data_IF_300123435637
#
_entry.id   IF_300123435637
#
_cell.length_a   1.000
_cell.length_b   1.000
_cell.length_c   1.000
_cell.angle_alpha   90.00
_cell.angle_beta   90.00
_cell.angle_gamma   90.00
#
_symmetry.space_group_name_H-M   'P 1'
#
loop_
_entity.id
_entity.type
_entity.pdbx_description
1 polymer ?
#
# COMPACT_ATOMS: atom_id res chain seq x y z
N UNK A 1 -1.02 4.11 -37.30
CA UNK A 1 -1.32 4.98 -36.46
C UNK A 1 -1.01 4.71 -35.18
N UNK A 2 -0.30 5.79 -34.43
CA UNK A 2 -0.11 5.68 -33.39
C UNK A 2 -1.55 6.47 -32.47
N UNK A 3 -2.20 5.51 -31.58
CA UNK A 3 -3.50 6.14 -30.71
C UNK A 3 -2.34 6.91 -29.82
N UNK A 4 -2.66 8.15 -30.13
CA UNK A 4 -1.87 9.27 -29.13
C UNK A 4 -3.02 9.28 -27.21
N UNK A 5 -2.06 8.03 -26.83
CA UNK A 5 -2.70 7.74 -25.63
C UNK A 5 -2.91 9.03 -24.27
N UNK A 6 -3.81 9.95 -24.71
CA UNK A 6 -3.92 10.61 -23.54
C UNK A 6 -3.60 10.12 -21.93
N UNK A 7 -3.00 10.52 -21.01
CA UNK A 7 -3.33 10.32 -19.86
C UNK A 7 -4.52 10.93 -19.44
N UNK A 8 -4.98 9.77 -18.67
CA UNK A 8 -5.89 10.05 -18.04
C UNK A 8 -5.82 11.00 -16.91
N UNK A 9 -6.46 12.19 -16.27
CA UNK A 9 -5.77 12.95 -15.05
C UNK A 9 -5.86 12.18 -13.92
N UNK A 10 -5.28 11.82 -13.06
CA UNK A 10 -5.10 11.45 -11.66
C UNK A 10 -6.40 12.09 -10.91
N UNK A 11 -7.17 11.30 -10.33
CA UNK A 11 -8.49 12.27 -9.32
C UNK A 11 -8.13 12.50 -8.38
N UNK A 12 -8.35 13.65 -7.57
CA UNK A 12 -7.85 13.40 -6.14
C UNK A 12 -9.10 13.13 -5.48
N UNK A 13 -9.35 12.57 -4.26
CA UNK A 13 -10.44 12.52 -3.40
C UNK A 13 -11.50 14.23 -3.10
N UNK A 14 -11.00 15.53 -3.17
CA UNK A 14 -11.02 16.50 -3.11
C UNK A 14 -12.16 17.32 -4.38
N UNK A 15 -11.66 16.30 -5.85
CA UNK A 15 -12.63 16.77 -6.70
C UNK A 15 -14.12 15.80 -6.67
N UNK A 16 -14.17 14.45 -6.11
CA UNK A 16 -15.37 14.10 -5.75
C UNK A 16 -16.27 14.04 -5.42
N UNK A 17 -17.41 14.17 -5.80
CA UNK A 17 -18.69 14.96 -5.73
C UNK A 17 -19.14 14.32 -3.78
N UNK A 18 -19.52 14.99 -3.45
CA UNK A 18 -19.92 14.69 -2.09
C UNK A 18 -20.93 13.90 -2.08
N UNK A 19 -21.54 12.42 -1.23
CA UNK A 19 -22.48 11.85 -1.26
C UNK A 19 -23.80 12.57 -0.51
N UNK A 20 -25.40 12.82 -0.62
CA UNK A 20 -26.51 13.67 0.24
C UNK A 20 -27.24 12.24 -0.17
N UNK A 21 -27.35 11.23 -0.46
CA UNK A 21 -28.37 10.16 -0.79
C UNK A 21 -28.35 9.84 1.10
N UNK A 22 -29.19 8.69 0.56
CA UNK A 22 -29.57 7.88 1.68
C UNK A 22 -28.83 6.96 1.76
N UNK A 23 -27.62 6.37 2.91
CA UNK A 23 -26.52 5.90 3.46
C UNK A 23 -27.29 4.84 3.70
N UNK A 24 -26.68 3.23 3.33
CA UNK A 24 -27.23 2.22 3.92
C UNK A 24 -25.96 1.45 4.24
N UNK A 25 -25.76 0.40 5.01
CA UNK A 25 -24.12 -0.22 5.78
C UNK A 25 -24.19 -1.45 4.63
N UNK A 26 -25.12 -1.93 4.17
CA UNK A 26 -25.01 -3.35 3.26
C UNK A 26 -24.70 -2.63 2.24
N UNK A 27 -23.73 -2.88 1.00
CA UNK A 27 -22.80 -2.57 0.17
C UNK A 27 -24.18 -2.59 -1.21
N UNK A 28 -25.17 -3.46 -1.62
CA UNK A 28 -26.08 -3.52 -2.59
C UNK A 28 -27.12 -2.70 -2.51
N UNK A 29 -27.14 -2.11 -1.30
CA UNK A 29 -28.52 -1.69 -0.52
C UNK A 29 -27.75 0.04 -0.99
N UNK A 30 -26.39 0.23 -0.71
CA UNK A 30 -25.78 1.88 -0.51
C UNK A 30 -25.77 1.76 -2.25
N UNK A 31 -24.94 0.96 -3.44
CA UNK A 31 -25.04 1.03 -4.42
C UNK A 31 -26.34 1.28 -5.19
N UNK A 32 -27.20 0.62 -5.19
CA UNK A 32 -28.64 1.32 -5.43
C UNK A 32 -29.60 2.38 -5.12
N UNK A 33 -28.71 3.03 -3.52
CA UNK A 33 -29.30 4.28 -3.45
C UNK A 33 -28.35 5.27 -4.23
N UNK A 34 -27.54 4.93 -4.53
CA UNK A 34 -25.82 5.92 -5.09
C UNK A 34 -26.36 5.88 -6.34
N UNK A 35 -26.80 4.78 -7.42
CA UNK A 35 -27.46 4.76 -8.68
C UNK A 35 -28.54 5.78 -9.12
N UNK A 36 -29.93 5.71 -7.88
CA UNK A 36 -30.71 6.74 -7.89
C UNK A 36 -30.63 8.07 -7.56
N UNK A 37 -30.02 8.43 -7.03
CA UNK A 37 -28.99 9.54 -6.99
C UNK A 37 -28.60 9.96 -7.87
N UNK A 38 -26.92 9.34 -8.56
CA UNK A 38 -26.30 9.75 -9.53
C UNK A 38 -26.01 8.94 -10.46
N UNK A 39 -27.22 8.95 -11.98
CA UNK A 39 -26.61 8.04 -12.94
C UNK A 39 -26.08 7.68 -13.39
N UNK A 40 -24.42 8.53 -13.56
CA UNK A 40 -23.51 8.09 -13.99
C UNK A 40 -22.72 7.42 -13.40
N UNK A 41 -23.26 7.28 -12.07
CA UNK A 41 -22.14 6.24 -11.00
C UNK A 41 -22.06 4.67 -12.08
N UNK A 42 -20.81 4.35 -11.96
CA UNK A 42 -20.27 3.13 -12.11
C UNK A 42 -19.37 2.24 -11.13
N UNK A 43 -20.03 1.12 -10.05
CA UNK A 43 -18.98 0.59 -9.15
C UNK A 43 -17.71 -0.37 -9.57
N UNK A 44 -17.56 -0.33 -11.03
CA UNK A 44 -16.97 -1.02 -11.65
C UNK A 44 -15.37 0.35 -11.55
N UNK A 45 -15.53 1.73 -11.58
CA UNK A 45 -14.80 2.62 -11.51
C UNK A 45 -14.52 4.01 -11.07
N UNK A 46 -13.39 3.60 -9.84
CA UNK A 46 -13.51 4.45 -9.07
C UNK A 46 -13.68 6.41 -8.97
N UNK A 47 -13.61 6.18 -10.20
CA UNK A 47 -13.83 8.07 -10.71
C UNK A 47 -15.34 8.71 -10.88
N UNK A 48 -16.31 7.28 -10.66
CA UNK A 48 -17.49 8.25 -10.40
C UNK A 48 -17.95 7.52 -8.89
N UNK A 49 -17.01 7.16 -8.01
CA UNK A 49 -17.83 6.98 -6.89
C UNK A 49 -17.75 8.32 -6.00
N UNK A 50 -19.07 8.87 -5.47
CA UNK A 50 -18.83 9.50 -4.66
C UNK A 50 -18.28 9.64 -3.13
N UNK A 51 -18.16 10.86 -2.44
CA UNK A 51 -17.28 10.94 -0.84
C UNK A 51 -18.24 11.04 -0.17
N UNK A 52 -18.23 10.07 1.00
CA UNK A 52 -18.81 10.29 2.37
C UNK A 52 -18.34 11.34 3.46
N UNK A 53 -18.92 12.30 3.69
CA UNK A 53 -17.55 13.30 4.80
C UNK A 53 -18.00 12.66 6.10
N UNK A 54 -17.04 13.53 6.59
CA UNK A 54 -16.85 12.97 8.46
C UNK A 54 -18.03 13.38 9.22
N UNK A 55 -18.21 14.89 8.91
CA UNK A 55 -20.08 15.05 9.46
C UNK A 55 -21.36 14.44 8.90
N UNK A 56 -21.46 14.05 7.54
CA UNK A 56 -22.02 13.05 6.61
C UNK A 56 -22.11 12.11 8.13
N UNK A 57 -20.92 10.97 8.10
CA UNK A 57 -20.98 9.79 8.69
C UNK A 57 -21.32 10.23 10.27
N UNK A 58 -21.05 10.99 10.93
CA UNK A 58 -21.44 11.36 12.79
C UNK A 58 -22.86 11.70 12.09
N UNK A 59 -24.10 12.13 11.68
CA UNK A 59 -25.01 12.26 10.95
C UNK A 59 -25.78 10.55 10.67
N UNK A 60 -24.90 10.11 10.11
CA UNK A 60 -25.90 8.47 10.10
C UNK A 60 -25.55 7.64 11.53
N UNK A 61 -25.00 8.35 11.77
CA UNK A 61 -24.01 7.31 13.12
C UNK A 61 -24.56 7.93 14.21
N UNK A 62 -25.82 7.38 14.95
CA UNK A 62 -26.29 7.97 16.11
C UNK A 62 -25.72 8.06 17.49
N UNK A 63 -24.36 6.98 16.94
CA UNK A 63 -22.94 6.81 17.56
C UNK A 63 -21.90 6.92 17.37
N UNK A 64 -20.93 7.58 18.16
CA UNK A 64 -19.52 7.75 17.02
C UNK A 64 -19.27 6.12 16.75
N UNK A 65 -19.02 5.94 14.84
CA UNK A 65 -18.58 4.57 14.47
C UNK A 65 -18.30 3.45 14.87
N UNK A 66 -19.35 2.90 15.26
CA UNK A 66 -18.72 1.22 16.55
C UNK A 66 -18.36 0.57 15.35
N UNK A 67 -17.03 0.32 15.80
CA UNK A 67 -16.04 -0.36 15.69
C UNK A 67 -16.29 -1.76 14.98
N UNK A 68 -17.06 -2.20 15.15
CA UNK A 68 -18.13 -3.47 14.55
C UNK A 68 -18.67 -3.96 13.27
N UNK A 69 -19.27 -2.67 12.30
CA UNK A 69 -19.51 -2.84 10.88
C UNK A 69 -18.52 -2.86 10.01
N UNK A 70 -18.80 -3.69 9.12
CA UNK A 70 -18.16 -3.47 7.84
C UNK A 70 -18.40 -2.19 7.39
N UNK A 71 -17.52 -1.81 6.48
CA UNK A 71 -17.51 -0.49 5.85
C UNK A 71 -18.06 -0.92 4.46
N UNK A 72 -18.61 -0.81 3.80
CA UNK A 72 -19.63 -0.70 2.12
C UNK A 72 -18.72 -0.31 1.34
N UNK A 73 -18.56 -1.14 -0.21
CA UNK A 73 -17.78 -0.36 -0.80
C UNK A 73 -18.47 -0.10 -1.90
N UNK A 74 -17.46 0.64 -2.83
CA UNK A 74 -17.55 1.65 -4.04
C UNK A 74 -18.50 2.90 -3.60
N UNK A 75 -17.79 3.53 -2.65
CA UNK A 75 -18.33 5.03 -1.99
C UNK A 75 -16.27 5.12 -1.20
N UNK A 76 -16.35 6.37 -1.35
CA UNK A 76 -14.78 7.08 -1.36
C UNK A 76 -15.25 7.50 0.52
N UNK A 77 -14.44 7.01 1.26
CA UNK A 77 -14.40 7.43 2.60
C UNK A 77 -13.52 8.39 3.29
N UNK A 78 -13.52 8.81 4.18
CA UNK A 78 -12.41 9.66 4.84
C UNK A 78 -11.50 8.66 5.18
N UNK A 79 -10.07 8.96 4.87
CA UNK A 79 -8.91 8.78 5.04
C UNK A 79 -9.00 8.43 7.22
N UNK A 80 -9.53 9.00 7.73
CA UNK A 80 -9.92 8.80 9.39
C UNK A 80 -10.46 7.27 9.69
N UNK A 81 -11.58 7.50 8.86
CA UNK A 81 -12.30 6.03 8.96
C UNK A 81 -11.75 5.00 8.20
N UNK A 82 -11.33 5.17 7.91
CA UNK A 82 -10.61 3.78 6.77
C UNK A 82 -9.31 3.39 7.70
N UNK A 83 -8.80 4.27 8.10
CA UNK A 83 -7.84 3.72 9.20
C UNK A 83 -7.92 3.33 10.34
N UNK A 84 -9.18 4.37 11.10
CA UNK A 84 -9.84 3.22 12.42
C UNK A 84 -10.40 2.21 11.80
N UNK A 85 -11.09 1.66 10.95
CA UNK A 85 -11.48 0.64 10.23
C UNK A 85 -10.77 -0.92 10.06
N UNK A 86 -9.44 -0.33 9.52
CA UNK A 86 -8.20 -1.28 8.96
C UNK A 86 -7.41 -1.49 10.68
N UNK A 87 -7.23 -0.87 11.52
CA UNK A 87 -6.95 -1.08 12.64
C UNK A 87 -7.82 -2.26 13.60
N UNK A 88 -8.91 -1.67 13.10
CA UNK A 88 -10.03 -2.88 14.08
C UNK A 88 -9.79 -3.93 13.39
N UNK A 89 -10.32 -4.38 11.71
CA UNK A 89 -10.47 -4.86 11.66
C UNK A 89 -8.87 -6.53 11.39
N UNK A 90 -8.05 -5.39 11.39
CA UNK A 90 -6.44 -6.16 11.82
C UNK A 90 -6.25 -6.42 13.29
N UNK A 91 -7.30 -7.26 13.62
CA UNK A 91 -6.77 -8.40 14.60
C UNK A 91 -5.26 -8.97 14.89
N UNK A 92 -4.75 -8.78 15.73
CA UNK A 92 -3.20 -8.91 15.35
C UNK A 92 -3.09 -10.56 14.76
N UNK A 93 -4.36 -11.78 15.28
CA UNK A 93 -3.75 -12.65 14.41
C UNK A 93 -4.36 -12.55 12.64
N UNK A 94 -5.39 -11.41 12.52
CA UNK A 94 -5.60 -11.30 10.99
C UNK A 94 -4.65 -10.24 10.28
N UNK A 95 -3.67 -9.34 11.02
CA UNK A 95 -2.26 -8.68 10.58
C UNK A 95 -1.48 -10.23 10.15
N UNK A 96 -1.31 -10.83 11.09
CA UNK A 96 -0.41 -12.21 10.06
C UNK A 96 -0.74 -12.62 8.67
N UNK A 97 -2.18 -12.63 8.63
CA UNK A 97 -2.44 -13.33 7.78
C UNK A 97 -2.68 -12.26 6.63
N UNK A 98 -2.56 -10.87 7.11
CA UNK A 98 -2.77 -9.93 6.21
C UNK A 98 -1.22 -9.56 5.58
N UNK A 99 -0.28 -10.06 6.25
CA UNK A 99 0.94 -10.19 5.28
C UNK A 99 1.05 -10.83 4.14
N UNK A 100 0.53 -11.83 4.50
CA UNK A 100 0.54 -13.23 3.34
C UNK A 100 -0.23 -12.94 1.97
N UNK A 101 0.17 -12.38 1.04
CA UNK A 101 -0.03 -12.30 -0.27
C UNK A 101 -1.64 -11.59 -0.56
N UNK A 102 -2.32 -12.34 -0.43
CA UNK A 102 -3.61 -12.79 -0.71
C UNK A 102 -5.06 -11.44 -0.42
N UNK A 103 -4.17 -11.13 1.15
CA UNK A 103 -5.17 -10.32 1.79
C UNK A 103 -5.08 -8.72 1.42
N UNK A 104 -3.72 -8.42 0.75
CA UNK A 104 -3.56 -7.24 1.04
C UNK A 104 -4.20 -6.57 -0.56
N UNK A 105 -4.58 -7.43 -1.36
CA UNK A 105 -5.13 -7.34 -2.62
C UNK A 105 -6.62 -6.66 -1.79
N UNK A 106 -7.09 -7.22 -1.45
CA UNK A 106 -9.08 -6.96 -1.12
C UNK A 106 -8.69 -5.46 -0.43
N UNK A 107 -8.05 -4.72 0.34
CA UNK A 107 -7.79 -3.55 0.79
C UNK A 107 -7.72 -2.56 -0.59
N UNK A 108 -6.96 -2.61 -1.58
CA UNK A 108 -7.10 -2.03 -2.48
C UNK A 108 -8.55 -2.40 -3.37
N UNK A 109 -9.06 -3.71 -3.40
CA UNK A 109 -10.28 -3.72 -3.85
C UNK A 109 -11.50 -2.85 -3.01
N UNK A 110 -11.20 -2.16 -2.39
CA UNK A 110 -12.24 -2.13 -1.38
C UNK A 110 -12.17 -0.86 -0.93
N UNK A 111 -11.01 0.06 -0.95
CA UNK A 111 -10.68 1.12 -0.72
C UNK A 111 -9.08 1.65 -1.93
N UNK A 112 -9.19 2.38 -2.88
CA UNK A 112 -8.19 2.51 -3.80
C UNK A 112 -7.90 3.63 -3.37
N UNK A 113 -8.40 4.24 -3.28
CA UNK A 113 -8.39 5.69 -2.76
C UNK A 113 -7.00 5.62 -1.61
N UNK A 114 -7.00 4.79 -1.17
CA UNK A 114 -6.27 4.70 0.20
C UNK A 114 -5.03 3.74 0.32
N UNK A 115 -5.29 2.49 -0.51
CA UNK A 115 -4.55 1.63 -0.66
C UNK A 115 -3.83 1.63 -2.36
N UNK A 116 -2.35 1.41 -2.27
CA UNK A 116 -2.13 0.55 -3.53
C UNK A 116 -2.64 -0.90 -3.87
N UNK A 117 -2.28 -1.09 -5.58
CA UNK A 117 -2.33 -2.15 -5.62
C UNK A 117 -1.82 -4.13 -4.81
N UNK A 118 -0.64 -3.12 -4.15
CA UNK A 118 0.25 -3.75 -2.89
C UNK A 118 -0.36 -4.15 -1.68
N UNK A 119 -1.53 -3.45 -1.63
CA UNK A 119 -2.14 -3.22 -0.50
C UNK A 119 -1.41 -2.05 0.73
N UNK A 120 -0.38 -1.32 0.13
CA UNK A 120 0.10 -0.05 1.00
C UNK A 120 -0.57 1.03 1.07
N UNK A 121 -0.39 1.88 2.42
CA UNK A 121 -0.98 2.83 2.50
C UNK A 121 -0.75 3.94 1.37
N UNK A 122 -1.52 4.83 0.80
CA UNK A 122 -1.05 5.77 -0.35
C UNK A 122 -0.39 7.47 0.81
N UNK A 123 0.59 8.11 0.69
CA UNK A 123 0.85 9.12 1.41
C UNK A 123 -0.58 10.32 0.70
N UNK A 124 -0.84 10.04 -0.74
CA UNK A 124 -1.43 11.42 -1.10
C UNK A 124 -2.73 10.71 -1.01
N UNK A 125 -4.51 10.70 -0.57
CA UNK A 125 -5.19 10.10 -0.90
C UNK A 125 -6.02 10.38 -2.19
N UNK A 126 -5.31 9.92 -3.61
CA UNK A 126 -5.45 10.14 -4.37
C UNK A 126 -5.33 8.91 -5.56
N UNK A 127 -6.08 8.71 -6.37
CA UNK A 127 -6.28 7.45 -7.29
C UNK A 127 -5.73 7.79 -8.74
N UNK A 128 -4.41 7.35 -9.16
CA UNK A 128 -3.66 7.55 -10.15
C UNK A 128 -4.16 6.70 -11.36
N UNK A 129 -4.51 6.95 -12.60
CA UNK A 129 -4.49 6.54 -14.06
C UNK A 129 -4.13 4.73 -13.61
N UNK A 130 -3.15 5.00 -13.39
CA UNK A 130 -2.36 3.36 -13.27
C UNK A 130 -3.02 2.58 -12.63
N UNK A 131 -3.29 3.33 -11.05
CA UNK A 131 -4.12 2.37 -9.83
C UNK A 131 -5.27 1.73 -10.92
N UNK A 132 -6.41 2.96 -11.29
CA UNK A 132 -7.45 2.91 -11.76
C UNK A 132 -7.69 1.69 -12.91
N UNK A 133 -6.59 1.67 -13.87
CA UNK A 133 -6.36 0.35 -14.78
C UNK A 133 -6.44 -0.55 -13.90
N UNK A 134 -5.56 -0.53 -13.14
CA UNK A 134 -5.02 -2.04 -12.40
C UNK A 134 -6.66 -2.66 -11.47
N UNK A 135 -7.22 -1.20 -11.35
CA UNK A 135 -8.73 -1.42 -10.60
C UNK A 135 -9.62 -2.55 -11.33
N UNK A 136 -9.93 -1.80 -12.20
CA UNK A 136 -10.65 -2.16 -13.87
C UNK A 136 -9.75 -3.69 -13.81
N UNK A 137 -9.00 -3.71 -14.10
CA UNK A 137 -8.34 -5.22 -14.22
C UNK A 137 -8.92 -6.30 -13.20
N UNK A 138 -8.80 -5.60 -11.78
CA UNK A 138 -9.14 -6.77 -11.30
C UNK A 138 -10.68 -7.13 -11.03
N UNK A 139 -11.40 -5.70 -11.33
CA UNK A 139 -12.83 -6.17 -10.84
C UNK A 139 -13.42 -6.41 -12.31
N UNK A 140 -13.34 -6.58 -13.41
CA UNK A 140 -13.29 -6.94 -14.56
C UNK A 140 -13.81 -8.37 -14.70
N UNK A 141 -14.90 -9.56 -14.57
CA UNK A 141 -14.63 -10.57 -14.67
C UNK A 141 -13.44 -11.53 -15.45
N UNK A 142 -12.52 -12.34 -15.03
CA UNK A 142 -11.34 -12.66 -16.02
C UNK A 142 -12.48 -13.30 -17.16
N UNK A 143 -12.15 -13.01 -18.50
CA UNK A 143 -12.95 -13.76 -19.52
C UNK A 143 -12.65 -14.99 -19.33
N UNK A 144 -13.70 -15.98 -19.55
CA UNK A 144 -13.27 -17.58 -19.20
C UNK A 144 -12.08 -18.02 -20.14
N UNK A 145 -11.33 -18.63 -19.55
CA UNK A 145 -10.43 -19.03 -20.70
C UNK A 145 -10.56 -19.45 -21.63
N UNK A 146 -9.84 -18.98 -23.23
CA UNK A 146 -10.57 -19.33 -24.08
C UNK A 146 -10.58 -20.60 -24.60
N UNK A 147 -11.61 -21.34 -24.72
CA UNK A 147 -11.67 -22.45 -25.03
C UNK A 147 -10.41 -23.09 -26.18
N UNK A 148 -9.44 -23.88 -26.23
CA UNK A 148 -8.92 -23.97 -26.98
C UNK A 148 -9.18 -24.48 -28.48
N UNK A 149 -10.07 -23.77 -29.40
CA UNK A 149 -10.47 -24.03 -30.65
C UNK A 149 -9.02 -24.91 -31.28
N UNK A 150 -9.02 -26.23 -30.65
CA UNK A 150 -8.53 -27.16 -31.36
C UNK A 150 -9.59 -28.04 -31.93
N UNK A 151 -9.14 -28.74 -33.11
CA UNK A 151 -10.39 -29.73 -34.02
C UNK A 151 -10.51 -30.53 -33.19
N UNK A 152 -11.91 -30.68 -32.62
CA UNK A 152 -12.57 -31.61 -31.67
C UNK A 152 -12.98 -32.68 -32.45
N UNK A 153 -11.62 -33.65 -32.79
CA UNK A 153 -12.79 -35.22 -33.45
C UNK A 153 -13.05 -35.66 -31.69
N UNK A 154 -14.35 -36.10 -32.69
CA UNK A 154 -15.48 -37.42 -31.73
C UNK A 154 -14.78 -38.70 -30.89
N UNK A 155 -14.72 -38.98 -29.99
CA UNK A 155 -15.36 -40.11 -29.13
C UNK A 155 -14.63 -40.42 -28.09
N UNK A 156 -15.26 -39.90 -26.71
CA UNK A 156 -15.30 -41.26 -26.20
C UNK A 156 -15.91 -40.77 -24.85
N UNK A 157 -17.09 -40.95 -24.37
CA UNK A 157 -17.45 -41.62 -23.19
C UNK A 157 -16.50 -41.68 -22.26
N UNK A 158 -16.56 -41.19 -20.49
CA UNK A 158 -16.65 -41.91 -19.58
C UNK A 158 -16.38 -40.98 -18.33
N UNK A 159 -17.53 -40.96 -17.43
CA UNK A 159 -17.75 -41.10 -16.16
C UNK A 159 -16.96 -40.08 -15.04
N UNK A 160 -17.37 -39.19 -14.20
CA UNK A 160 -17.12 -38.25 -13.31
C UNK A 160 -16.62 -39.88 -11.67
N UNK A 161 -16.19 -39.34 -11.46
CA UNK A 161 -16.46 -39.66 -9.97
C UNK A 161 -16.42 -38.32 -8.78
N UNK A 162 -16.64 -38.08 -8.07
CA UNK A 162 -17.35 -37.01 -7.25
C UNK A 162 -16.11 -37.69 -6.16
N UNK A 163 -15.06 -36.86 -5.96
CA UNK A 163 -14.06 -36.74 -4.54
C UNK A 163 -14.71 -35.41 -3.80
N UNK A 164 -15.41 -35.73 -3.03
CA UNK A 164 -15.51 -34.98 -1.74
C UNK A 164 -14.44 -34.87 -0.53
N UNK A 165 -13.58 -33.92 -0.32
CA UNK A 165 -12.64 -34.31 0.88
C UNK A 165 -13.17 -33.71 2.22
N UNK A 166 -13.33 -35.06 2.48
CA UNK A 166 -13.44 -34.65 4.15
C UNK A 166 -12.00 -34.56 4.73
N UNK A 167 -11.68 -33.63 5.56
CA UNK A 167 -10.11 -33.71 6.08
C UNK A 167 -10.87 -34.23 7.71
N UNK A 168 -10.58 -35.49 8.08
CA UNK A 168 -10.76 -36.24 9.80
C UNK A 168 -9.24 -36.05 10.10
N UNK A 169 -8.99 -35.43 11.18
CA UNK A 169 -7.89 -35.59 12.09
C UNK A 169 -8.31 -37.32 12.35
N UNK A 170 -6.83 -38.31 11.96
CA UNK A 170 -7.03 -39.01 13.32
C UNK A 170 -5.25 -39.68 13.06
N UNK A 171 -4.78 -39.10 14.29
CA UNK A 171 -4.40 -39.94 15.33
C UNK A 171 -3.35 -40.85 15.55
N UNK A 172 -1.83 -40.97 15.55
CA UNK A 172 -0.91 -42.08 15.39
C UNK A 172 -1.04 -42.78 16.70
N UNK A 173 -1.33 -43.99 16.09
CA UNK A 173 -1.44 -45.12 17.13
C UNK A 173 -1.45 -46.21 16.83
N UNK A 174 -0.15 -47.15 16.34
CA UNK A 174 -0.39 -48.92 16.68
C UNK A 174 0.59 -49.74 15.55
N UNK A 175 2.02 -50.19 16.01
CA UNK A 175 1.43 -52.16 15.61
C UNK A 175 2.39 -52.03 14.44
N UNK A 176 3.74 -52.80 15.29
CA UNK A 176 4.60 -53.52 14.24
C UNK A 176 3.88 -54.19 13.51
N UNK A 177 3.41 -54.57 12.11
CA UNK A 177 3.26 -55.59 11.46
C UNK A 177 4.31 -55.70 10.09
N UNK A 178 5.46 -56.58 10.54
CA UNK A 178 6.46 -57.10 9.45
C UNK A 178 5.77 -56.97 8.07
N UNK A 179 5.73 -56.14 6.61
CA UNK A 179 5.76 -56.27 5.80
C UNK A 179 6.27 -57.90 4.74
N UNK A 180 5.89 -59.06 4.91
CA UNK A 180 6.43 -59.89 3.81
C UNK A 180 6.76 -59.05 2.67
N UNK A 181 8.15 -59.45 2.32
CA UNK A 181 8.38 -58.38 1.28
C UNK A 181 8.06 -58.83 -0.03
N UNK A 182 7.28 -57.69 -0.54
CA UNK A 182 6.60 -57.98 -1.95
C UNK A 182 7.24 -58.30 -2.79
N UNK A 183 7.46 -59.81 -3.37
CA UNK A 183 8.60 -60.05 -4.89
C UNK A 183 8.59 -58.92 -5.62
N UNK A 184 9.50 -58.64 -5.35
CA UNK A 184 9.94 -57.45 -6.80
C UNK A 184 9.61 -57.67 -8.41
N UNK A 185 8.87 -56.51 -8.75
CA UNK A 185 8.20 -56.71 -10.25
C UNK A 185 9.23 -57.67 -11.18
N UNK A 186 10.45 -57.12 -10.57
CA UNK A 186 11.51 -57.60 -11.43
C UNK A 186 11.48 -59.94 -11.44
N UNK A 187 11.26 -59.97 -10.08
CA UNK A 187 10.94 -61.49 -9.84
C UNK A 187 9.78 -62.05 -10.35
N UNK A 188 8.47 -61.58 -10.74
CA UNK A 188 7.64 -61.99 -11.27
C UNK A 188 7.68 -62.27 -12.84
N UNK A 189 8.71 -61.28 -13.24
CA UNK A 189 9.18 -60.67 -14.83
C UNK A 189 10.18 -61.96 -15.08
N UNK A 190 10.93 -62.15 -14.23
CA UNK A 190 11.59 -63.58 -14.47
C UNK A 190 11.16 -64.91 -14.63
N UNK A 191 10.06 -64.63 -13.29
CA UNK A 191 9.39 -66.42 -13.06
C UNK A 191 8.55 -66.43 -14.66
N UNK A 192 7.76 -65.47 -14.91
CA UNK A 192 7.13 -65.17 -16.61
C UNK A 192 8.12 -65.86 -17.56
N UNK A 193 8.89 -64.95 -17.81
CA UNK A 193 9.75 -65.78 -19.00
C UNK A 193 10.17 -66.96 -18.75
N UNK A 194 10.51 -67.33 -17.27
CA UNK A 194 11.22 -69.15 -17.07
C UNK A 194 9.51 -69.69 -17.72
N UNK A 195 8.83 -69.58 -17.15
CA UNK A 195 7.94 -69.87 -17.26
C UNK A 195 7.35 -70.28 -18.88
N UNK A 196 7.55 -69.19 -19.46
CA UNK A 196 7.01 -69.33 -21.37
C UNK A 196 8.35 -70.01 -21.74
N UNK A 197 9.16 -70.11 -21.08
CA UNK A 197 10.23 -70.82 -22.24
C UNK A 197 10.73 -72.90 -21.62
N UNK A 198 9.77 -72.91 -20.95
CA UNK A 198 9.51 -74.28 -20.05
C UNK A 198 8.39 -74.91 -21.07
N UNK A 199 7.23 -73.81 -21.45
CA UNK A 199 6.04 -74.19 -22.43
C UNK A 199 6.58 -74.68 -24.19
N UNK A 200 7.27 -73.54 -24.40
CA UNK A 200 8.44 -73.50 -25.57
C UNK A 200 8.81 -75.00 -25.94
N UNK A 201 8.92 -75.10 -24.83
CA UNK A 201 10.19 -76.98 -24.75
C UNK A 201 8.99 -77.90 -25.13
N UNK A 202 7.48 -77.47 -25.11
CA UNK A 202 6.99 -79.15 -24.69
C UNK A 202 5.33 -78.74 -25.57
N UNK A 203 4.78 -77.68 -26.21
CA UNK A 203 4.06 -77.81 -27.44
C UNK A 203 4.12 -77.63 -28.64
N UNK A 204 3.34 -77.49 -29.57
CA UNK A 204 3.57 -78.28 -31.48
C UNK A 204 3.75 -77.25 -31.95
N UNK A 205 4.77 -76.84 -32.81
CA UNK A 205 5.44 -76.38 -33.85
C UNK A 205 4.54 -74.97 -33.96
N UNK A 206 3.35 -74.69 -33.63
CA UNK A 206 2.36 -73.44 -34.20
C UNK A 206 2.34 -72.90 -32.61
N UNK A 207 2.33 -73.43 -31.78
CA UNK A 207 2.27 -72.82 -30.32
C UNK A 207 4.28 -71.82 -30.13
N UNK A 208 4.67 -72.67 -30.27
CA UNK A 208 5.85 -72.34 -30.41
C UNK A 208 6.48 -70.61 -30.66
N UNK A 209 5.89 -70.28 -32.12
CA UNK A 209 6.17 -68.85 -32.37
C UNK A 209 5.12 -68.07 -32.06
N UNK A 210 3.94 -68.53 -31.13
CA UNK A 210 3.24 -67.27 -30.58
C UNK A 210 4.22 -66.86 -28.82
N UNK A 211 4.69 -67.88 -28.33
CA UNK A 211 5.48 -67.46 -27.02
C UNK A 211 6.79 -67.15 -27.37
N UNK A 212 7.47 -67.07 -28.73
CA UNK A 212 8.46 -66.08 -28.96
C UNK A 212 8.05 -64.89 -29.29
N UNK A 213 7.08 -64.57 -29.74
CA UNK A 213 6.48 -63.16 -30.18
C UNK A 213 5.94 -62.56 -28.53
N UNK A 214 5.13 -63.59 -28.00
CA UNK A 214 5.31 -62.97 -26.38
C UNK A 214 6.33 -62.69 -25.65
N UNK A 215 7.34 -63.36 -25.58
CA UNK A 215 8.60 -63.01 -25.06
C UNK A 215 9.64 -61.80 -26.02
N UNK A 216 9.47 -61.68 -26.86
CA UNK A 216 10.12 -60.54 -28.04
C UNK A 216 9.76 -59.51 -27.37
N UNK A 217 8.27 -59.48 -27.32
CA UNK A 217 7.32 -58.40 -26.78
C UNK A 217 7.35 -57.24 -25.06
N UNK A 218 7.58 -58.51 -24.53
CA UNK A 218 8.16 -58.53 -23.11
C UNK A 218 9.13 -58.34 -22.63
N UNK A 219 10.60 -58.47 -23.60
CA UNK A 219 11.65 -58.40 -23.99
C UNK A 219 11.68 -56.51 -24.00
N UNK A 220 11.23 -56.05 -25.25
CA UNK A 220 11.15 -54.81 -25.61
C UNK A 220 10.22 -53.42 -24.35
N UNK A 221 9.11 -54.44 -24.15
CA UNK A 221 8.24 -53.40 -23.15
C UNK A 221 9.45 -53.39 -21.84
N UNK A 222 9.46 -53.95 -21.50
CA UNK A 222 11.04 -53.81 -20.03
C UNK A 222 12.11 -52.95 -20.58
N UNK A 223 12.40 -53.37 -21.68
CA UNK A 223 13.77 -52.25 -22.45
C UNK A 223 12.91 -50.26 -21.84
N UNK A 224 11.58 -50.45 -22.51
CA UNK A 224 11.19 -49.17 -22.90
C UNK A 224 10.32 -48.62 -21.57
N UNK A 225 10.16 -49.50 -20.17
CA UNK A 225 10.25 -49.38 -18.67
C UNK A 225 11.70 -48.52 -18.38
N UNK A 226 12.79 -49.43 -18.38
CA UNK A 226 13.93 -49.65 -17.93
C UNK A 226 14.05 -47.59 -18.77
N UNK A 227 14.07 -47.76 -19.90
CA UNK A 227 14.70 -46.22 -20.67
C UNK A 227 13.55 -45.23 -20.09
N UNK A 228 12.47 -45.00 -19.52
CA UNK A 228 11.37 -44.13 -18.85
C UNK A 228 11.83 -44.09 -17.34
N UNK A 229 12.40 -45.20 -16.61
CA UNK A 229 13.27 -44.77 -15.23
C UNK A 229 13.90 -43.81 -15.85
N UNK A 230 15.17 -44.38 -16.55
CA UNK A 230 16.17 -43.70 -16.57
C UNK A 230 16.05 -41.74 -17.01
N UNK A 231 15.21 -41.78 -18.28
CA UNK A 231 14.76 -40.42 -18.42
C UNK A 231 13.69 -39.70 -16.82
N UNK A 232 13.29 -40.48 -16.47
CA UNK A 232 12.76 -39.94 -15.01
C UNK A 232 13.67 -39.43 -14.12
N UNK A 233 14.75 -40.26 -13.82
CA UNK A 233 15.45 -40.22 -12.89
C UNK A 233 16.56 -39.06 -13.46
N UNK A 234 16.53 -38.74 -14.66
CA UNK A 234 17.60 -37.80 -15.15
C UNK A 234 17.15 -36.49 -15.23
N UNK A 235 15.39 -36.55 -15.15
CA UNK A 235 14.19 -35.51 -14.91
C UNK A 235 14.07 -34.34 -13.33
N UNK A 236 14.66 -35.78 -12.64
CA UNK A 236 14.43 -35.62 -11.29
C UNK A 236 15.90 -35.14 -10.69
N UNK A 237 17.47 -35.16 -11.53
CA UNK A 237 18.41 -34.81 -10.88
C UNK A 237 18.39 -33.26 -11.72
N UNK A 238 18.18 -32.98 -13.15
CA UNK A 238 17.65 -31.74 -13.35
C UNK A 238 16.99 -30.89 -12.27
N UNK A 239 15.73 -31.45 -12.18
CA UNK A 239 14.87 -30.53 -11.30
C UNK A 239 15.74 -30.07 -9.71
N UNK A 240 16.68 -31.15 -9.25
CA UNK A 240 17.26 -30.88 -7.75
C UNK A 240 18.29 -29.86 -8.03
N UNK A 241 18.87 -30.00 -9.42
CA UNK A 241 20.10 -28.96 -9.62
C UNK A 241 19.56 -27.72 -9.96
N UNK A 242 18.25 -26.94 -10.73
CA UNK A 242 17.34 -26.23 -11.05
C UNK A 242 17.10 -25.06 -9.75
N UNK A 243 16.66 -26.38 -8.79
CA UNK A 243 16.32 -25.65 -6.86
C UNK A 243 17.53 -25.36 -6.77
N UNK A 244 18.30 -26.29 -6.53
CA UNK A 244 19.53 -25.46 -5.73
C UNK A 244 20.55 -24.51 -6.29
N UNK A 245 20.53 -24.00 -7.36
CA UNK A 245 20.68 -22.93 -8.75
C UNK A 245 19.58 -21.96 -7.87
N UNK A 246 18.54 -21.89 -7.81
CA UNK A 246 17.48 -20.90 -7.24
C UNK A 246 17.80 -20.68 -6.10
N UNK A 247 18.49 -21.80 -4.80
CA UNK A 247 18.57 -21.54 -3.55
C UNK A 247 19.83 -20.45 -3.24
N UNK A 248 20.88 -20.80 -4.06
CA UNK A 248 22.10 -20.09 -4.11
C UNK A 248 21.86 -18.44 -4.94
N UNK A 249 21.26 -18.57 -5.54
CA UNK A 249 20.41 -17.01 -6.47
C UNK A 249 19.62 -16.07 -5.19
N UNK A 250 18.79 -16.75 -4.26
CA UNK A 250 18.44 -16.37 -3.13
C UNK A 250 19.08 -15.72 -2.09
N UNK A 251 19.76 -16.70 -1.62
CA UNK A 251 20.80 -16.27 -0.89
C UNK A 251 21.81 -15.11 -1.16
N UNK A 252 22.25 -15.14 -2.52
CA UNK A 252 23.27 -14.18 -2.95
C UNK A 252 22.44 -12.50 -2.97
N UNK A 253 21.04 -13.02 -3.58
CA UNK A 253 20.23 -11.52 -3.22
C UNK A 253 19.89 -11.29 -2.18
N UNK A 254 19.54 -12.14 -0.96
CA UNK A 254 19.65 -11.55 0.32
C UNK A 254 20.68 -11.00 1.14
N UNK A 255 22.06 -11.59 0.81
CA UNK A 255 23.13 -10.88 1.26
C UNK A 255 23.04 -9.58 0.32
N UNK A 256 23.16 -9.61 -0.51
CA UNK A 256 23.15 -7.93 -1.35
C UNK A 256 22.48 -7.19 -0.49
N UNK A 257 21.07 -7.25 -0.16
CA UNK A 257 19.97 -6.84 0.09
C UNK A 257 20.27 -6.54 1.52
N UNK A 258 21.05 -7.06 2.37
CA UNK A 258 21.12 -7.00 3.63
C UNK A 258 22.73 -5.73 3.75
N UNK A 259 23.60 -5.84 2.67
CA UNK A 259 24.70 -4.99 2.89
C UNK A 259 23.85 -3.63 2.19
N UNK A 260 23.20 -3.56 1.61
CA UNK A 260 22.34 -2.10 0.87
C UNK A 260 21.62 -1.58 2.14
N UNK A 261 20.93 -2.60 3.00
CA UNK A 261 20.23 -2.05 3.90
C UNK A 261 21.44 -1.26 5.07
N UNK A 262 22.76 -2.02 5.31
CA UNK A 262 23.40 -1.45 6.14
C UNK A 262 24.12 -0.04 5.50
N UNK A 263 24.29 0.03 4.65
CA UNK A 263 24.68 1.33 3.42
C UNK A 263 24.26 2.68 3.72
N UNK A 264 22.76 1.96 3.57
CA UNK A 264 21.41 3.30 3.60
C UNK A 264 21.38 3.32 5.40
N UNK A 265 21.50 2.69 6.16
CA UNK A 265 21.33 3.12 7.57
C UNK A 265 23.04 3.81 8.17
N UNK A 266 24.06 3.57 7.56
CA UNK A 266 24.91 3.91 8.08
C UNK A 266 24.76 5.50 7.42
N UNK A 267 23.81 5.75 5.77
CA UNK A 267 23.92 6.96 5.61
C UNK A 267 23.17 7.76 5.76
N UNK A 268 22.14 7.36 6.58
CA UNK A 268 21.07 7.97 7.15
C UNK A 268 21.62 8.40 8.94
N UNK A 269 22.44 8.10 9.16
CA UNK A 269 22.92 8.02 10.95
C UNK A 269 23.97 9.61 10.52
N UNK A 270 24.80 9.16 9.54
CA UNK A 270 25.66 10.14 9.22
C UNK A 270 24.72 11.50 8.64
N UNK A 271 23.90 11.51 8.02
CA UNK A 271 23.22 12.71 7.65
C UNK A 271 22.13 13.14 8.67
N UNK A 272 21.93 12.43 9.74
CA UNK A 272 21.13 12.69 11.17
C UNK A 272 22.39 13.42 12.27
N UNK A 273 23.75 13.07 12.31
CA UNK A 273 24.88 14.15 12.85
C UNK A 273 25.10 14.70 11.92
N UNK A 274 25.14 15.54 10.93
CA UNK A 274 25.52 16.40 10.26
C UNK A 274 24.89 17.55 10.19
N UNK A 275 22.83 17.15 10.33
CA UNK A 275 22.02 18.10 10.68
C UNK A 275 21.83 18.45 12.41
N UNK A 276 22.06 17.69 13.25
CA UNK A 276 21.87 17.98 14.61
C UNK A 276 23.32 18.93 15.05
N UNK A 277 24.34 18.87 14.35
CA UNK A 277 25.41 20.36 14.32
C UNK A 277 25.46 21.17 13.44
N UNK A 278 24.43 21.21 12.19
CA UNK A 278 23.84 22.44 11.45
C UNK A 278 22.77 23.16 12.72
N UNK A 279 22.05 22.30 13.46
CA UNK A 279 20.64 22.72 14.20
C UNK A 279 21.71 23.48 15.35
N UNK A 280 22.53 22.83 16.16
CA UNK A 280 23.59 23.19 17.04
C UNK A 280 24.21 24.85 16.79
N UNK A 281 24.74 24.39 15.64
CA UNK A 281 25.25 25.77 15.18
C UNK A 281 24.47 26.83 14.82
N UNK A 282 23.07 26.19 14.19
CA UNK A 282 22.02 27.53 14.54
C UNK A 282 21.86 28.50 15.08
N UNK A 283 21.20 27.18 16.31
CA UNK A 283 21.19 27.70 17.74
C UNK A 283 21.75 28.60 19.26
N UNK A 284 23.11 27.72 18.45
CA UNK A 284 24.30 29.37 19.29
C UNK A 284 24.37 30.58 18.24
N UNK A 285 23.91 30.83 17.41
CA UNK A 285 23.85 32.09 15.96
C UNK A 285 22.90 32.45 16.80
N UNK A 286 21.46 32.13 17.26
CA UNK A 286 20.31 32.89 18.20
C UNK A 286 20.76 32.86 18.88
N UNK A 287 21.07 32.19 19.63
CA UNK A 287 21.92 32.74 21.32
C UNK A 287 22.40 34.02 21.61
N UNK A 288 23.66 33.98 20.19
CA UNK A 288 24.55 35.59 19.96
C UNK A 288 23.61 36.53 19.28
N UNK A 289 22.75 36.62 18.97
CA UNK A 289 22.12 37.81 18.19
C UNK A 289 20.88 38.21 19.42
N UNK A 290 20.65 37.40 20.07
CA UNK A 290 19.31 37.57 20.97
C UNK A 290 19.98 38.34 21.86
N UNK A 291 21.42 38.11 22.44
CA UNK A 291 22.38 38.90 23.17
C UNK A 291 22.54 40.30 22.77
N UNK A 292 23.04 40.32 21.43
CA UNK A 292 23.34 41.72 20.93
C UNK A 292 22.04 42.49 21.09
N UNK A 293 20.88 41.72 20.44
CA UNK A 293 19.45 42.95 20.58
C UNK A 293 19.01 43.58 21.70
N UNK A 294 19.17 42.18 22.70
CA UNK A 294 19.18 42.58 24.36
C UNK A 294 19.89 43.88 24.62
N UNK A 295 21.46 44.20 24.12
CA UNK A 295 22.01 45.26 24.44
C UNK A 295 22.22 46.20 23.73
N UNK A 296 21.40 45.98 22.36
CA UNK A 296 21.10 47.60 21.62
C UNK A 296 20.10 48.15 22.51
N UNK A 297 18.93 47.30 22.76
CA UNK A 297 17.59 47.33 23.50
C UNK A 297 17.67 48.25 24.74
N UNK A 298 18.86 47.97 25.78
CA UNK A 298 19.30 48.51 26.75
C UNK A 298 20.17 50.08 26.58
N UNK A 299 20.88 50.20 25.10
CA UNK A 299 21.66 51.91 24.81
C UNK A 299 20.41 52.37 24.21
N UNK A 300 19.17 52.10 23.22
CA UNK A 300 18.26 52.49 23.07
C UNK A 300 17.61 53.27 24.24
N UNK A 301 17.21 52.63 25.45
CA UNK A 301 16.74 52.85 26.57
C UNK A 301 17.46 53.92 27.12
N UNK A 302 18.49 53.81 27.83
CA UNK A 302 19.43 54.59 27.77
C UNK A 302 19.33 56.09 27.19
N UNK A 303 19.64 56.09 25.95
CA UNK A 303 19.49 57.64 24.79
C UNK A 303 18.12 58.03 24.92
N UNK A 304 17.22 57.55 25.30
CA UNK A 304 15.53 57.72 25.44
C UNK A 304 15.82 58.69 26.83
N UNK A 305 16.34 57.74 27.88
CA UNK A 305 16.33 58.83 28.83
C UNK A 305 17.19 60.03 28.98
N UNK A 306 18.17 59.84 28.26
CA UNK A 306 18.94 60.85 27.88
C UNK A 306 18.32 62.31 27.71
N UNK A 307 17.61 61.65 26.71
CA UNK A 307 16.73 62.60 25.47
C UNK A 307 15.82 63.49 26.29
N UNK A 308 15.25 62.87 27.09
CA UNK A 308 14.05 63.19 28.00
C UNK A 308 14.68 63.95 29.10
N UNK A 309 15.58 63.98 29.64
CA UNK A 309 16.12 64.70 30.77
C UNK A 309 17.27 66.25 30.12
N UNK A 310 17.49 66.15 29.03
CA UNK A 310 17.79 66.88 28.28
C UNK A 310 16.59 67.93 27.42
N UNK A 311 15.59 67.19 27.38
CA UNK A 311 14.16 68.05 27.05
C UNK A 311 13.64 69.03 28.11
N UNK A 312 13.63 67.98 29.47
CA UNK A 312 13.10 68.51 30.85
C UNK A 312 14.26 69.87 31.08
N UNK A 313 15.26 69.61 30.57
CA UNK A 313 16.25 70.64 30.83
C UNK A 313 16.03 71.86 29.90
N UNK A 314 15.39 71.18 28.70
CA UNK A 314 15.35 73.05 27.67
C UNK A 314 13.90 73.81 28.01
N UNK A 315 12.93 72.36 28.51
CA UNK A 315 11.86 73.13 28.34
C UNK A 315 11.82 74.37 30.44
N UNK A 316 12.34 73.66 30.64
CA UNK A 316 12.83 74.45 31.83
C UNK A 316 13.70 75.98 31.65
N UNK A 317 14.40 75.59 30.87
CA UNK A 317 14.80 77.23 30.32
C UNK A 317 13.93 78.21 29.83
N UNK A 318 13.07 77.47 28.93
CA UNK A 318 11.91 78.10 27.84
C UNK A 318 11.34 78.83 29.00
N UNK A 319 10.36 78.11 29.86
CA UNK A 319 9.64 78.49 31.18
C UNK A 319 10.51 79.79 31.48
N UNK A 320 11.73 79.58 31.43
CA UNK A 320 12.12 80.94 32.51
C UNK A 320 12.56 82.21 31.52
N UNK A 321 12.88 81.79 30.19
CA UNK A 321 13.07 83.05 29.35
C UNK A 321 11.47 83.62 29.16
N UNK A 322 10.60 83.03 29.09
CA UNK A 322 9.06 83.10 28.88
C UNK A 322 8.24 84.28 30.18
N UNK A 323 8.82 84.08 31.23
CA UNK A 323 8.44 84.46 32.43
C UNK A 323 9.30 85.74 32.70
N UNK A 324 10.45 86.13 32.29
CA UNK A 324 10.84 87.27 31.73
C UNK A 324 10.84 88.15 30.42
N UNK A 325 10.47 87.55 29.53
CA UNK A 325 9.72 88.68 28.64
C UNK A 325 8.00 89.18 29.20
N UNK A 326 7.18 88.20 29.38
CA UNK A 326 6.51 88.91 30.24
C UNK A 326 6.17 90.24 30.58
N UNK A 327 7.18 90.69 32.29
CA UNK A 327 7.06 91.88 32.91
C UNK A 327 7.77 93.02 31.93
N UNK A 328 8.34 92.95 30.77
CA UNK A 328 8.17 93.93 29.74
C UNK A 328 7.27 94.30 28.59
N UNK A 329 6.03 93.60 28.77
CA UNK A 329 4.82 94.44 27.59
C UNK A 329 4.15 94.76 28.59
N UNK A 330 4.26 95.00 29.71
CA UNK A 330 3.13 95.41 31.10
C UNK A 330 3.45 97.19 31.19
N UNK A 331 4.04 97.53 30.55
CA UNK A 331 4.86 99.18 30.83
C UNK A 331 4.80 99.95 29.10
N UNK A 332 3.76 99.59 28.54
CA UNK A 332 2.95 100.08 26.96
C UNK A 332 1.64 100.28 27.56
N UNK A 333 1.34 101.17 27.51
CA UNK A 333 0.14 101.52 27.60
C UNK A 333 -1.31 101.31 26.59
N UNK A 334 -2.82 101.67 27.11
CA UNK A 334 -3.92 101.12 26.09
C UNK A 334 -3.85 101.90 24.72
N UNK A 335 -4.29 101.36 23.90
CA UNK A 335 -4.23 102.09 22.73
C UNK A 335 -4.33 101.55 21.83
N UNK A 336 -5.33 100.86 21.26
CA UNK A 336 -5.53 100.89 19.57
C UNK A 336 -6.47 99.32 19.47
N UNK A 337 -8.13 99.39 19.19
CA UNK A 337 -8.63 98.75 19.08
C UNK A 337 -8.39 98.60 17.37
N UNK A 338 -8.97 97.08 16.80
CA UNK A 338 -8.71 96.90 15.32
C UNK A 338 -8.80 95.36 14.86
N UNK A 339 -9.72 94.51 15.36
CA UNK A 339 -10.18 93.71 14.40
C UNK A 339 -9.71 92.63 13.33
N UNK A 340 -10.56 91.49 13.60
CA UNK A 340 -10.71 90.73 12.71
C UNK A 340 -9.55 89.34 12.43
N UNK A 341 -10.29 87.96 11.91
CA UNK A 341 -9.79 86.73 11.28
C UNK A 341 -8.93 85.84 11.81
N UNK A 342 -9.78 85.06 12.15
CA UNK A 342 -9.43 83.78 12.46
C UNK A 342 -8.62 83.00 10.87
N UNK A 343 -7.48 81.78 10.68
CA UNK A 343 -8.10 80.56 10.66
C UNK A 343 -8.38 79.52 11.18
N UNK A 344 -9.06 78.34 11.15
CA UNK A 344 -9.24 76.97 11.32
C UNK A 344 -8.08 76.27 10.76
N UNK A 345 -7.70 75.45 11.35
CA UNK A 345 -6.76 74.42 11.13
C UNK A 345 -7.48 73.23 12.38
N UNK A 346 -8.46 72.13 12.03
CA UNK A 346 -8.18 71.21 10.43
C UNK A 346 -6.79 69.87 10.86
N UNK A 347 -6.89 69.12 11.19
CA UNK A 347 -6.39 67.52 11.13
C UNK A 347 -5.24 67.52 11.88
N UNK A 348 -4.76 66.10 12.75
CA UNK A 348 -5.50 64.55 12.23
C UNK A 348 -5.48 63.73 13.29
#
# INVERSE_FOLDING_TARGET
>A
MATSSQALPTISTEQLEVYKGVFDWNTDTLIANIQATKPDYNVKDPATWPIITVPRMNEINEEPFRRMRKLPFGIVFPAVIVCDYVKHEASPQRAAILVGNKSMNRLFHDFPFHFDQFGRALDEYAMTTEARIAYASHVSPRPPPAAPTGPRDSLSSRVRPQNGLNSGRQTFGQRLVRPTRPKTTDGVFLGVIQMLASKQNTSKPGDQRKYETVGRQLIEARKALEKEKTRALENEVEFTNRVSELQATLAAQSEKAGEDLEKLSTAMSNRLATEKERAGAAEERIKFLENEVGGLQELLSASRQETNVANDRMFKIWEKLKSEEEPKKRKKGPGGVGNSNTPKRSRF
#
